data_IF_863822422179
#
_entry.id   IF_863822422179
#
_cell.length_a   1.000
_cell.length_b   1.000
_cell.length_c   1.000
_cell.angle_alpha   90.00
_cell.angle_beta   90.00
_cell.angle_gamma   90.00
#
_symmetry.space_group_name_H-M   'P 1'
#
loop_
_entity.id
_entity.type
_entity.pdbx_description
1 polymer ?
#
# COMPACT_ATOMS: atom_id res chain seq x y z
N UNK A 1 -16.12 20.76 5.45
CA UNK A 1 -15.11 20.66 6.52
C UNK A 1 -15.08 19.13 6.90
N UNK A 2 -13.35 18.85 6.13
CA UNK A 2 -12.98 17.48 6.66
C UNK A 2 -12.54 16.82 7.90
N UNK A 3 -12.88 16.43 9.04
CA UNK A 3 -12.61 15.68 10.02
C UNK A 3 -11.26 15.12 9.27
N UNK A 4 -10.30 15.47 9.28
CA UNK A 4 -8.67 14.55 8.93
C UNK A 4 -8.65 14.00 10.33
N UNK A 5 -9.09 12.67 10.57
CA UNK A 5 -8.92 11.45 11.96
C UNK A 5 -7.54 11.31 12.04
N UNK A 6 -7.44 12.23 13.01
CA UNK A 6 -5.34 12.35 13.23
C UNK A 6 -5.41 10.57 14.60
N UNK A 7 -5.41 9.39 13.68
CA UNK A 7 -4.81 8.41 14.96
C UNK A 7 -3.67 8.64 15.30
N UNK A 8 -3.86 8.35 16.66
CA UNK A 8 -2.81 8.56 17.66
C UNK A 8 -2.65 7.25 18.05
N UNK A 9 -1.07 6.80 17.71
CA UNK A 9 -0.47 5.58 19.02
C UNK A 9 -0.51 6.23 20.17
N UNK A 10 -1.01 5.55 20.97
CA UNK A 10 -1.19 5.68 22.50
C UNK A 10 -0.45 4.46 22.90
N UNK A 11 0.83 5.10 23.25
CA UNK A 11 2.32 3.98 23.85
C UNK A 11 2.01 3.94 25.29
N UNK A 12 1.26 2.56 26.03
CA UNK A 12 1.25 2.80 27.09
C UNK A 12 2.36 2.15 27.96
N UNK A 13 3.26 2.72 28.38
CA UNK A 13 4.58 2.25 28.98
C UNK A 13 3.89 2.28 30.55
N UNK A 14 3.66 1.10 30.95
CA UNK A 14 3.20 0.35 32.30
C UNK A 14 4.21 -0.18 32.51
N UNK A 15 5.05 0.07 33.87
CA UNK A 15 6.22 -0.17 34.35
C UNK A 15 5.30 -0.81 36.07
N UNK A 16 5.80 -2.53 35.77
CA UNK A 16 5.25 -2.93 37.08
C UNK A 16 6.87 -3.03 37.69
N UNK A 17 6.54 -2.46 38.72
CA UNK A 17 8.02 -2.48 40.05
C UNK A 17 7.66 -3.92 40.80
N UNK A 18 7.94 -4.75 41.15
CA UNK A 18 8.36 -5.52 42.30
C UNK A 18 9.52 -4.76 43.01
N UNK A 19 8.99 -4.35 44.32
CA UNK A 19 9.92 -3.71 45.11
C UNK A 19 10.71 -4.90 45.87
N UNK A 20 11.76 -5.09 45.44
CA UNK A 20 12.20 -6.22 47.41
C UNK A 20 13.20 -5.10 47.32
N UNK A 21 13.18 -4.81 48.65
CA UNK A 21 14.41 -3.69 49.98
C UNK A 21 15.17 -4.10 49.55
N UNK A 22 16.50 -4.10 49.64
CA UNK A 22 17.78 -3.84 49.67
C UNK A 22 18.46 -2.42 50.28
N UNK A 23 19.27 -2.12 51.08
CA UNK A 23 19.62 -0.77 50.75
C UNK A 23 20.98 -0.82 50.23
N UNK A 24 21.10 -0.85 48.94
CA UNK A 24 22.05 -0.41 47.75
C UNK A 24 21.69 1.39 47.27
N UNK A 25 23.10 1.62 47.54
CA UNK A 25 23.47 3.15 46.75
C UNK A 25 23.10 2.82 45.35
N UNK A 26 21.99 2.78 44.87
CA UNK A 26 21.65 2.49 43.57
C UNK A 26 22.05 3.89 42.54
N UNK A 27 23.14 4.18 41.76
CA UNK A 27 23.43 4.70 40.69
C UNK A 27 21.87 4.40 40.06
N UNK A 28 21.43 5.78 39.90
CA UNK A 28 20.26 5.36 39.37
C UNK A 28 20.06 5.49 37.64
N UNK A 29 20.38 4.49 37.01
CA UNK A 29 20.65 4.06 35.37
C UNK A 29 18.77 3.99 35.27
N UNK A 30 19.19 5.41 34.38
CA UNK A 30 17.65 5.65 33.78
C UNK A 30 17.28 4.43 33.05
N UNK A 31 16.19 4.04 33.40
CA UNK A 31 15.22 2.82 32.73
C UNK A 31 14.79 3.03 30.98
N UNK A 32 15.71 2.03 30.59
CA UNK A 32 15.58 2.22 29.02
C UNK A 32 14.70 1.24 28.72
N UNK A 33 13.79 1.84 27.88
CA UNK A 33 12.39 0.79 27.36
C UNK A 33 13.35 0.13 25.63
N UNK A 34 13.28 -0.65 24.61
CA UNK A 34 13.95 -0.73 23.27
C UNK A 34 12.34 -1.38 22.61
N UNK A 35 12.62 -0.81 21.41
CA UNK A 35 11.19 -1.12 20.67
C UNK A 35 11.93 -1.16 19.08
N UNK A 36 11.26 -1.91 18.46
CA UNK A 36 11.63 -2.28 16.60
C UNK A 36 10.43 -1.45 15.95
N UNK A 37 11.07 -0.70 14.91
CA UNK A 37 10.36 -0.31 13.94
C UNK A 37 10.41 -0.19 12.69
N UNK A 38 10.06 -0.93 12.03
CA UNK A 38 10.47 -0.96 10.81
C UNK A 38 9.81 0.00 9.63
N UNK A 39 10.10 1.12 9.16
CA UNK A 39 9.49 1.55 7.99
C UNK A 39 10.05 1.98 6.64
N UNK A 40 8.93 2.54 5.88
CA UNK A 40 9.58 2.76 4.06
C UNK A 40 10.24 3.97 3.74
N UNK A 41 11.31 4.41 2.89
CA UNK A 41 11.82 5.17 2.49
C UNK A 41 10.76 6.31 2.15
N UNK A 42 10.45 7.22 2.95
CA UNK A 42 9.24 8.76 2.67
C UNK A 42 8.19 8.59 3.88
N UNK A 43 8.55 7.22 4.27
CA UNK A 43 7.21 7.40 5.45
C UNK A 43 7.36 7.93 6.54
N UNK A 44 6.39 8.94 7.50
CA UNK A 44 6.28 9.54 8.83
C UNK A 44 5.47 9.19 10.10
N UNK A 45 6.39 8.46 11.03
CA UNK A 45 5.28 8.33 12.32
C UNK A 45 5.76 9.30 12.74
N UNK A 46 4.18 9.63 13.79
CA UNK A 46 4.13 10.15 14.72
C UNK A 46 3.88 9.34 16.24
N UNK A 47 5.10 9.15 16.98
CA UNK A 47 4.68 8.71 18.59
C UNK A 47 4.42 9.58 19.17
N UNK A 48 3.64 9.23 20.43
CA UNK A 48 3.17 10.14 21.38
C UNK A 48 3.69 8.72 22.81
N UNK A 49 4.43 10.40 23.28
CA UNK A 49 4.99 9.80 24.33
C UNK A 49 4.27 10.02 25.91
N UNK A 50 3.93 9.34 26.40
CA UNK A 50 3.61 8.90 27.93
C UNK A 50 4.56 9.45 29.23
N UNK A 51 4.96 10.87 29.15
CA UNK A 51 6.01 11.20 30.42
C UNK A 51 5.44 12.76 31.13
N UNK A 52 5.85 12.99 31.90
CA UNK A 52 5.72 14.43 32.33
C UNK A 52 6.33 15.60 31.39
N UNK A 53 7.41 15.26 30.69
CA UNK A 53 8.09 15.93 30.20
C UNK A 53 9.16 15.35 29.29
N UNK A 54 9.11 16.09 27.92
CA UNK A 54 9.85 15.39 27.21
C UNK A 54 11.34 16.21 26.84
N UNK A 55 12.39 15.49 27.55
CA UNK A 55 13.56 16.37 27.29
C UNK A 55 14.35 16.40 25.89
N UNK A 56 14.58 15.24 25.71
CA UNK A 56 15.20 15.48 24.28
C UNK A 56 14.80 14.31 23.18
N UNK A 57 15.09 14.49 21.81
CA UNK A 57 14.90 13.45 20.81
C UNK A 57 16.23 13.23 19.80
N UNK A 58 16.49 12.25 19.91
CA UNK A 58 18.00 12.32 18.58
C UNK A 58 17.86 10.59 17.68
N UNK A 59 18.81 10.71 16.77
CA UNK A 59 18.50 9.80 15.72
C UNK A 59 20.32 9.52 16.05
N UNK A 60 20.60 8.27 15.72
CA UNK A 60 21.81 7.95 15.23
C UNK A 60 22.59 8.35 13.85
N UNK A 61 21.38 8.34 13.45
CA UNK A 61 21.59 8.66 11.97
C UNK A 61 20.37 9.06 11.24
N UNK A 62 20.49 10.34 10.98
CA UNK A 62 20.10 11.50 10.46
C UNK A 62 19.73 11.56 9.25
N UNK A 63 20.32 11.33 8.38
CA UNK A 63 20.42 10.76 6.63
C UNK A 63 19.23 9.57 6.93
N UNK A 64 19.42 8.50 7.74
CA UNK A 64 18.38 7.28 7.63
C UNK A 64 17.15 7.76 8.36
N UNK A 65 17.04 7.86 9.39
CA UNK A 65 15.60 8.41 10.30
C UNK A 65 15.83 9.88 10.56
N UNK A 66 15.46 11.43 10.61
CA UNK A 66 15.07 12.03 10.68
C UNK A 66 14.16 12.44 11.98
N UNK A 67 14.43 12.58 13.07
CA UNK A 67 13.99 13.64 14.32
C UNK A 67 12.85 14.72 13.93
N UNK A 68 12.08 15.16 14.80
CA UNK A 68 11.47 16.37 15.41
C UNK A 68 10.83 16.33 16.66
N UNK A 69 11.02 17.01 17.60
CA UNK A 69 9.79 17.25 18.62
C UNK A 69 8.52 17.92 18.25
N UNK A 70 7.34 17.67 18.79
CA UNK A 70 6.18 19.09 19.52
C UNK A 70 5.32 18.88 20.57
N UNK A 71 5.97 19.23 21.97
CA UNK A 71 5.19 19.08 22.99
C UNK A 71 5.72 17.63 23.30
N UNK A 72 4.77 16.77 23.88
CA UNK A 72 5.04 15.50 23.85
C UNK A 72 4.76 14.56 22.62
N UNK A 73 4.92 14.92 21.72
CA UNK A 73 4.82 14.17 19.93
C UNK A 73 5.94 14.55 19.88
N UNK A 74 6.85 12.95 19.33
CA UNK A 74 7.99 12.65 18.24
C UNK A 74 7.49 12.40 17.27
N UNK A 75 8.26 12.85 15.91
CA UNK A 75 7.94 12.85 14.86
C UNK A 75 9.34 12.36 14.12
N UNK A 76 9.03 10.83 13.58
CA UNK A 76 10.14 10.10 12.85
C UNK A 76 9.83 9.80 11.43
N UNK A 77 10.82 10.72 10.61
CA UNK A 77 10.77 10.86 9.13
C UNK A 77 12.12 9.38 8.74
N UNK A 78 11.75 8.85 7.79
CA UNK A 78 12.84 7.68 7.37
C UNK A 78 12.74 8.40 5.47
N UNK A 79 14.32 8.76 5.62
CA UNK A 79 14.77 9.22 4.55
C UNK A 79 15.17 8.84 3.55
N UNK A 80 16.35 7.50 4.42
CA UNK A 80 17.23 6.70 2.96
C UNK A 80 16.85 5.23 3.53
N UNK A 81 17.39 4.16 3.20
CA UNK A 81 17.55 3.22 3.83
C UNK A 81 18.77 2.80 4.10
N UNK A 82 18.02 1.81 5.31
CA UNK A 82 19.34 1.50 6.51
C UNK A 82 18.73 1.83 7.98
N UNK A 83 19.68 1.22 9.20
CA UNK A 83 19.36 1.18 10.10
C UNK A 83 19.84 2.49 11.10
N UNK A 84 19.17 2.86 11.58
CA UNK A 84 19.38 4.06 13.23
C UNK A 84 18.41 3.71 14.55
N UNK A 85 18.99 4.06 15.51
CA UNK A 85 18.57 4.19 16.87
C UNK A 85 17.98 5.24 17.06
N UNK A 86 16.49 5.57 17.07
CA UNK A 86 15.88 7.29 17.79
C UNK A 86 15.83 7.02 19.61
N UNK A 87 16.63 7.50 19.92
CA UNK A 87 16.42 7.89 21.75
C UNK A 87 15.86 8.98 21.46
N UNK A 88 14.30 8.54 22.66
CA UNK A 88 13.66 9.84 23.20
C UNK A 88 13.76 9.04 24.67
N UNK A 89 14.44 10.89 25.25
CA UNK A 89 14.47 10.95 26.64
C UNK A 89 13.61 12.02 27.64
N UNK A 90 12.94 11.39 28.38
CA UNK A 90 11.95 12.59 29.06
C UNK A 90 12.35 12.10 30.56
N UNK A 91 11.02 12.97 31.28
CA UNK A 91 10.99 12.57 32.86
C UNK A 91 10.09 12.00 32.97
N UNK A 92 9.66 11.04 33.75
CA UNK A 92 8.65 10.45 34.82
C UNK A 92 7.73 11.20 35.49
N UNK A 93 6.66 10.88 35.97
CA UNK A 93 5.80 11.65 37.10
C UNK A 93 6.67 11.65 38.46
N UNK A 94 7.21 11.15 38.75
CA UNK A 94 8.75 10.82 39.68
C UNK A 94 9.88 11.77 39.58
N UNK A 95 9.79 12.76 38.27
CA UNK A 95 11.35 13.37 37.99
C UNK A 95 12.41 12.78 37.36
N UNK A 96 12.01 11.09 37.69
CA UNK A 96 13.16 10.36 36.93
C UNK A 96 13.34 10.52 35.26
N UNK A 97 14.44 10.22 35.57
CA UNK A 97 15.03 9.88 33.75
C UNK A 97 14.91 8.79 33.01
N UNK A 98 13.71 9.04 32.05
CA UNK A 98 13.03 7.53 31.29
C UNK A 98 13.93 7.63 29.62
N UNK A 99 14.56 6.77 29.30
CA UNK A 99 14.75 6.48 28.23
C UNK A 99 13.72 5.47 27.16
N UNK A 100 13.37 5.70 25.72
CA UNK A 100 12.75 4.70 24.88
C UNK A 100 13.39 5.14 23.85
N UNK A 101 14.18 4.01 23.18
CA UNK A 101 14.64 3.13 22.06
C UNK A 101 14.17 2.88 20.88
N UNK A 102 13.72 3.62 19.79
CA UNK A 102 13.78 3.03 18.70
C UNK A 102 14.63 2.13 18.01
N UNK A 103 14.48 0.60 17.90
CA UNK A 103 15.35 0.30 16.37
C UNK A 103 14.92 0.10 15.32
N UNK A 104 14.98 1.46 14.47
CA UNK A 104 14.65 1.68 13.05
C UNK A 104 15.17 0.83 12.07
N UNK A 105 14.64 0.26 11.34
CA UNK A 105 14.98 -0.30 10.23
C UNK A 105 13.89 0.31 8.79
N UNK A 106 14.69 1.01 8.08
CA UNK A 106 14.17 2.14 6.81
C UNK A 106 14.52 1.18 5.68
N UNK A 107 13.09 0.72 4.92
CA UNK A 107 13.48 -0.33 3.30
C UNK A 107 13.17 0.30 2.38
N UNK A 108 14.09 0.20 1.44
CA UNK A 108 13.08 0.84 0.41
C UNK A 108 12.12 0.10 0.11
N UNK A 109 10.74 0.75 -0.61
CA UNK A 109 9.68 -0.18 -1.52
C UNK A 109 10.45 -0.95 -2.47
N UNK A 110 9.84 -1.64 -3.19
CA UNK A 110 10.15 -2.48 -4.43
C UNK A 110 9.17 -2.98 -5.16
N UNK A 111 9.36 -2.17 -6.44
CA UNK A 111 7.96 -2.63 -7.38
C UNK A 111 8.84 -3.29 -8.19
N UNK A 112 7.90 -4.49 -9.46
CA UNK A 112 8.66 -4.57 -10.26
C UNK A 112 7.09 -4.01 -11.37
N UNK A 113 7.74 -3.13 -12.56
CA UNK A 113 6.53 -2.95 -13.55
C UNK A 113 6.79 -3.03 -14.54
N UNK A 114 6.10 -3.21 -15.39
CA UNK A 114 6.45 -3.94 -17.15
C UNK A 114 5.09 -3.24 -18.06
N UNK A 115 5.50 -2.98 -19.05
CA UNK A 115 4.85 -2.05 -20.10
C UNK A 115 4.94 -2.86 -20.96
N UNK A 116 3.36 -3.21 -21.28
CA UNK A 116 3.08 -4.28 -22.52
C UNK A 116 1.96 -3.60 -23.90
N UNK A 117 2.49 -3.42 -24.96
CA UNK A 117 0.86 -3.43 -25.68
C UNK A 117 -0.18 -4.54 -25.56
N UNK A 118 -1.47 -3.49 -26.18
CA UNK A 118 -2.54 -3.89 -26.41
C UNK A 118 -3.06 -3.81 -26.95
N UNK A 119 -4.25 -4.17 -28.25
CA UNK A 119 -4.64 -3.86 -29.18
C UNK A 119 -5.49 -1.69 -29.69
N UNK A 120 -5.57 -1.93 -30.75
CA UNK A 120 -6.09 -0.68 -30.78
C UNK A 120 -5.62 1.11 -29.89
N UNK A 121 -4.19 0.66 -29.79
CA UNK A 121 -3.86 1.83 -29.72
C UNK A 121 -3.70 2.32 -28.19
N UNK A 122 -3.95 0.99 -27.58
CA UNK A 122 -3.62 0.65 -25.78
C UNK A 122 -2.24 0.34 -25.34
N UNK A 123 -2.09 0.47 -24.56
CA UNK A 123 -0.47 -0.27 -23.42
C UNK A 123 -1.31 -0.15 -22.10
N UNK A 124 -1.00 -1.56 -21.72
CA UNK A 124 -1.03 -1.95 -20.15
C UNK A 124 0.23 -1.26 -19.35
N UNK A 125 0.09 -0.96 -18.48
CA UNK A 125 1.62 -0.32 -17.80
C UNK A 125 0.95 -1.36 -16.30
N UNK A 126 1.92 -2.08 -15.77
CA UNK A 126 1.19 -2.79 -14.46
C UNK A 126 2.64 -2.45 -13.35
N UNK A 127 1.76 -2.64 -12.28
CA UNK A 127 3.10 -2.56 -11.45
C UNK A 127 2.44 -3.22 -9.72
N UNK A 128 3.54 -4.11 -10.17
CA UNK A 128 3.64 -5.40 -8.61
C UNK A 128 4.17 -4.98 -7.38
N UNK A 129 3.50 -4.63 -6.44
CA UNK A 129 4.05 -4.28 -4.97
C UNK A 129 4.75 -5.47 -4.59
N UNK A 130 6.32 -5.90 -4.89
CA UNK A 130 6.92 -6.96 -4.54
C UNK A 130 7.29 -6.77 -2.57
N UNK A 131 6.72 -5.76 -1.93
CA UNK A 131 6.85 -5.22 -0.54
C UNK A 131 5.74 -6.29 0.05
N UNK A 132 6.11 -6.86 1.09
CA UNK A 132 5.24 -7.19 2.23
C UNK A 132 4.29 -5.86 3.11
N UNK A 133 4.31 -4.47 2.51
CA UNK A 133 3.41 -3.59 2.97
C UNK A 133 2.71 -3.16 2.07
N UNK A 134 1.10 -3.00 2.55
CA UNK A 134 0.57 -1.96 1.54
C UNK A 134 0.73 -0.71 1.64
N UNK A 135 0.18 0.00 0.60
CA UNK A 135 0.40 1.87 0.62
C UNK A 135 -1.23 1.83 0.19
N UNK A 136 -1.75 2.81 0.84
CA UNK A 136 -3.06 3.80 0.37
C UNK A 136 -2.29 4.52 -0.46
N UNK A 137 -1.30 5.00 -0.76
CA UNK A 137 -1.44 5.69 -1.97
C UNK A 137 0.32 5.16 -2.45
N UNK A 138 -0.05 5.99 -4.11
CA UNK A 138 1.34 5.59 -4.87
C UNK A 138 1.62 6.24 -6.15
N UNK A 139 2.57 6.68 -6.56
CA UNK A 139 2.82 7.08 -7.64
C UNK A 139 3.00 6.33 -8.80
N UNK A 140 2.42 6.05 -9.79
CA UNK A 140 2.84 4.88 -11.22
C UNK A 140 3.40 6.33 -12.44
N UNK A 141 4.47 6.34 -12.25
CA UNK A 141 5.15 7.37 -13.38
C UNK A 141 5.51 6.39 -14.67
N UNK A 142 5.10 6.65 -15.77
CA UNK A 142 5.67 5.89 -16.93
C UNK A 142 6.34 6.88 -18.04
N UNK A 143 7.13 6.49 -19.17
CA UNK A 143 7.51 6.97 -20.15
C UNK A 143 7.41 5.69 -21.67
N UNK A 144 6.31 5.77 -22.33
CA UNK A 144 5.88 4.70 -23.30
C UNK A 144 7.16 5.46 -24.46
N UNK A 145 7.49 4.67 -25.38
CA UNK A 145 7.90 5.09 -26.54
C UNK A 145 7.43 4.12 -27.64
N UNK A 146 8.02 4.36 -28.88
CA UNK A 146 7.02 4.11 -30.05
C UNK A 146 8.55 2.97 -30.45
N UNK A 147 8.71 2.72 -31.41
CA UNK A 147 9.74 1.44 -32.23
C UNK A 147 10.74 2.47 -32.88
N UNK A 148 10.32 4.00 -32.97
CA UNK A 148 11.48 4.38 -33.20
C UNK A 148 12.81 5.31 -32.28
N UNK A 149 12.09 4.67 -31.18
CA UNK A 149 12.56 5.18 -29.75
C UNK A 149 11.87 7.11 -29.58
N UNK A 150 11.27 7.15 -30.16
CA UNK A 150 10.11 8.43 -29.91
C UNK A 150 9.52 8.51 -28.59
N UNK A 151 9.25 9.37 -27.53
CA UNK A 151 8.73 9.63 -26.43
C UNK A 151 6.92 10.06 -26.67
N UNK A 152 6.16 8.88 -26.85
CA UNK A 152 4.59 9.62 -27.49
C UNK A 152 3.80 9.59 -26.16
N UNK A 153 4.17 9.10 -24.34
CA UNK A 153 3.86 9.57 -23.59
C UNK A 153 4.62 9.64 -22.39
N UNK A 154 4.30 10.65 -21.86
CA UNK A 154 5.35 10.47 -20.47
C UNK A 154 4.07 11.03 -19.50
N UNK A 155 3.89 10.74 -18.48
CA UNK A 155 2.86 11.11 -17.56
C UNK A 155 3.32 10.13 -16.45
N UNK A 156 2.59 10.60 -14.88
CA UNK A 156 2.00 9.67 -14.30
C UNK A 156 0.29 9.52 -13.93
N UNK A 157 0.39 9.08 -13.08
CA UNK A 157 -1.40 8.53 -12.49
C UNK A 157 -1.05 8.19 -10.63
N UNK A 158 -2.31 7.93 -9.91
CA UNK A 158 -2.17 8.28 -8.47
C UNK A 158 -2.99 6.45 -8.19
N UNK A 159 -1.84 5.70 -8.09
CA UNK A 159 -2.41 4.48 -7.86
C UNK A 159 -3.00 4.29 -6.19
N UNK A 160 -4.26 4.16 -6.40
CA UNK A 160 -4.85 3.88 -4.83
C UNK A 160 -4.58 2.77 -4.21
N UNK A 161 -4.59 2.42 -3.23
CA UNK A 161 -4.63 0.63 -2.71
C UNK A 161 -3.63 -0.05 -3.26
N UNK A 162 -1.99 0.07 -3.37
CA UNK A 162 -1.64 -0.92 -3.64
C UNK A 162 -1.35 -1.79 -2.70
N UNK A 163 -2.02 -3.00 -2.84
CA UNK A 163 -1.72 -4.46 -1.93
C UNK A 163 -0.52 -5.25 -1.65
N UNK A 164 0.09 -5.20 -1.01
CA UNK A 164 1.51 -6.22 -0.59
C UNK A 164 1.19 -7.78 -1.48
N UNK A 165 1.76 -7.50 -2.19
CA UNK A 165 2.11 -8.94 -2.96
C UNK A 165 1.79 -9.07 -4.14
N UNK A 166 0.09 -7.79 -4.71
CA UNK A 166 -0.63 -7.84 -5.60
C UNK A 166 -0.07 -6.95 -6.77
N UNK A 167 -0.62 -6.65 -8.12
CA UNK A 167 -0.62 -6.26 -8.92
C UNK A 167 -1.50 -5.49 -9.12
N UNK A 168 -0.92 -3.85 -9.90
CA UNK A 168 -2.05 -2.85 -10.19
C UNK A 168 -1.92 -2.47 -11.44
N UNK A 169 -3.07 -2.48 -12.28
CA UNK A 169 -3.24 -3.19 -13.83
C UNK A 169 -3.93 -1.11 -14.60
N UNK A 170 -2.98 -0.44 -15.33
CA UNK A 170 -3.20 0.53 -15.55
C UNK A 170 -3.38 0.83 -17.23
N UNK A 171 -4.53 0.75 -18.00
CA UNK A 171 -5.23 0.89 -19.37
C UNK A 171 -4.73 1.95 -19.40
N UNK A 172 -3.52 2.86 -20.43
CA UNK A 172 -3.93 3.69 -21.07
C UNK A 172 -3.98 3.76 -23.11
N UNK A 173 -4.49 4.63 -23.27
CA UNK A 173 -4.81 5.11 -24.75
C UNK A 173 -3.33 5.63 -24.97
N UNK A 174 -2.56 5.56 -26.03
CA UNK A 174 -1.68 6.45 -26.78
C UNK A 174 -1.95 6.66 -28.42
N UNK A 175 -2.78 5.91 -28.54
CA UNK A 175 -3.77 6.64 -29.93
C UNK A 175 -3.45 5.14 -31.09
N UNK A 176 -4.26 4.86 -32.00
CA UNK A 176 -3.57 3.82 -33.08
C UNK A 176 -2.74 3.89 -34.08
N UNK A 177 -1.97 4.76 -33.95
CA UNK A 177 -1.17 5.38 -35.23
C UNK A 177 0.15 5.08 -34.17
N UNK A 178 -0.02 4.82 -33.26
CA UNK A 178 1.47 4.60 -32.50
C UNK A 178 1.76 2.80 -32.29
N UNK A 179 2.86 2.36 -32.72
CA UNK A 179 3.27 0.84 -32.50
C UNK A 179 4.54 1.11 -31.31
N UNK A 180 4.10 0.77 -29.60
CA UNK A 180 5.06 0.79 -28.90
C UNK A 180 5.88 -0.32 -28.65
N UNK A 181 7.48 0.31 -28.32
CA UNK A 181 8.44 -0.22 -28.14
C UNK A 181 8.25 -0.44 -26.40
N UNK A 182 7.63 -1.81 -26.21
CA UNK A 182 7.86 -1.99 -24.74
C UNK A 182 8.87 -2.18 -23.84
N UNK A 183 10.42 -2.44 -25.19
CA UNK A 183 11.60 -2.63 -24.34
C UNK A 183 12.05 -1.50 -23.99
N UNK A 184 11.54 -0.22 -25.03
CA UNK A 184 12.73 1.06 -24.70
C UNK A 184 11.62 1.67 -23.83
N UNK A 185 10.18 1.84 -23.62
CA UNK A 185 9.36 2.21 -22.81
C UNK A 185 9.75 1.68 -21.18
N UNK A 186 9.11 3.01 -20.24
CA UNK A 186 9.41 2.41 -18.66
C UNK A 186 8.83 2.92 -17.92
N UNK A 187 8.49 2.15 -16.71
CA UNK A 187 7.41 2.34 -15.74
C UNK A 187 7.72 2.33 -14.15
N UNK A 188 7.70 2.87 -13.43
CA UNK A 188 8.21 3.34 -12.39
C UNK A 188 7.38 3.62 -11.11
N UNK A 189 7.08 3.40 -9.40
CA UNK A 189 6.64 3.56 -8.40
C UNK A 189 7.02 4.48 -7.50
N UNK A 190 6.51 5.28 -7.37
CA UNK A 190 7.06 6.30 -5.98
C UNK A 190 6.52 6.72 -5.70
N UNK A 191 6.74 7.97 -4.36
CA UNK A 191 5.54 8.56 -3.58
C UNK A 191 4.86 8.18 -2.64
N UNK A 192 4.78 6.60 -2.49
CA UNK A 192 4.17 6.13 -1.62
C UNK A 192 4.10 6.69 0.11
N UNK A 193 2.63 6.37 -0.13
CA UNK A 193 2.22 6.10 1.66
C UNK A 193 1.94 4.86 2.18
N UNK A 194 2.12 4.85 3.37
CA UNK A 194 1.60 3.89 3.44
C UNK A 194 0.84 3.70 4.49
N UNK A 195 -0.36 2.66 4.45
CA UNK A 195 -1.70 2.54 4.79
C UNK A 195 -1.74 2.53 6.32
N UNK A 196 -1.70 3.03 7.53
CA UNK A 196 -1.86 2.78 9.02
C UNK A 196 -0.09 2.25 9.07
N UNK A 197 0.49 2.63 9.20
CA UNK A 197 2.08 1.94 9.69
C UNK A 197 2.19 1.45 11.11
N UNK A 198 1.11 1.46 11.95
CA UNK A 198 1.29 0.75 13.52
C UNK A 198 -0.10 -0.10 13.02
N UNK A 199 -1.02 -0.65 12.35
CA UNK A 199 -1.80 -1.94 12.10
C UNK A 199 -0.94 -2.95 11.15
N UNK A 200 -1.55 -3.96 11.77
CA UNK A 200 -1.28 -5.36 10.85
C UNK A 200 -2.24 -5.95 10.15
N UNK A 201 -2.28 -5.54 8.59
CA UNK A 201 -3.00 -5.54 7.68
C UNK A 201 -2.45 -7.17 6.82
N UNK A 202 -3.51 -8.11 6.90
CA UNK A 202 -3.69 -9.09 6.05
C UNK A 202 -4.07 -9.05 4.63
N UNK A 203 -3.53 -10.20 3.64
CA UNK A 203 -4.01 -10.14 2.33
C UNK A 203 -5.71 -10.77 2.43
N UNK A 204 -6.72 -10.58 1.81
CA UNK A 204 -7.59 -11.21 1.56
C UNK A 204 -7.42 -13.25 1.66
N UNK A 205 -7.74 -13.56 2.53
CA UNK A 205 -7.55 -15.02 2.19
C UNK A 205 -8.73 -15.61 1.40
N UNK A 206 -7.87 -16.98 0.66
CA UNK A 206 -9.46 -17.42 0.14
C UNK A 206 -10.86 -17.64 1.64
N UNK A 207 -12.15 -17.44 0.78
CA UNK A 207 -13.40 -17.05 1.89
C UNK A 207 -13.51 -15.78 2.25
N UNK A 208 -12.47 -14.88 2.48
CA UNK A 208 -12.77 -14.04 3.04
C UNK A 208 -13.33 -13.20 2.75
N UNK A 209 -13.76 -12.46 1.55
CA UNK A 209 -14.68 -12.66 -0.05
C UNK A 209 -15.35 -13.53 -0.86
N UNK A 210 -16.14 -13.75 -0.65
CA UNK A 210 -17.11 -14.36 -1.82
C UNK A 210 -17.67 -13.54 -3.09
N UNK A 211 -17.20 -13.87 -3.97
CA UNK A 211 -17.94 -13.24 -5.09
C UNK A 211 -18.78 -14.13 -6.19
N UNK A 212 -19.60 -13.68 -7.05
CA UNK A 212 -20.05 -14.21 -8.05
C UNK A 212 -20.75 -13.52 -8.90
N UNK A 213 -20.89 -14.31 -9.63
CA UNK A 213 -21.20 -13.20 -11.43
C UNK A 213 -22.79 -14.10 -11.87
N UNK A 214 -23.49 -12.92 -11.78
CA UNK A 214 -25.18 -12.77 -11.89
C UNK A 214 -25.48 -12.11 -13.39
N UNK A 215 -26.60 -12.66 -13.87
CA UNK A 215 -26.63 -12.05 -15.08
C UNK A 215 -25.85 -12.04 -15.88
N UNK A 216 -24.77 -12.98 -16.63
CA UNK A 216 -23.94 -13.24 -17.86
C UNK A 216 -24.57 -13.63 -18.78
N UNK A 217 -24.19 -12.11 -19.73
CA UNK A 217 -24.36 -12.66 -20.79
C UNK A 217 -23.21 -12.47 -22.13
N UNK A 218 -22.72 -13.22 -22.24
CA UNK A 218 -21.37 -13.12 -23.47
C UNK A 218 -21.88 -13.50 -24.86
N UNK A 219 -21.29 -12.73 -25.52
CA UNK A 219 -21.43 -12.67 -26.93
C UNK A 219 -20.47 -12.24 -27.16
N UNK A 220 -19.96 -12.65 -29.28
CA UNK A 220 -18.77 -12.67 -29.78
C UNK A 220 -18.31 -10.75 -29.52
N UNK A 221 -19.10 -10.15 -29.22
CA UNK A 221 -18.67 -8.29 -29.21
C UNK A 221 -18.60 -8.11 -27.68
N UNK A 222 -19.51 -8.51 -26.53
CA UNK A 222 -19.94 -7.97 -25.31
C UNK A 222 -20.45 -8.81 -24.66
N UNK A 223 -19.33 -8.38 -23.26
CA UNK A 223 -19.58 -9.51 -21.88
C UNK A 223 -20.11 -8.61 -21.02
N UNK A 224 -21.53 -8.74 -20.07
CA UNK A 224 -22.08 -8.10 -19.48
C UNK A 224 -21.79 -8.83 -17.96
N UNK A 225 -22.23 -8.85 -17.02
CA UNK A 225 -22.51 -9.07 -16.10
C UNK A 225 -22.70 -8.73 -14.79
N UNK A 226 -23.56 -8.98 -13.62
CA UNK A 226 -23.18 -8.66 -12.26
C UNK A 226 -22.64 -9.57 -11.40
N UNK A 227 -21.70 -8.18 -11.05
CA UNK A 227 -20.50 -8.52 -9.96
C UNK A 227 -21.24 -8.92 -8.08
N UNK A 228 -21.67 -9.67 -7.90
CA UNK A 228 -22.08 -10.00 -6.59
C UNK A 228 -20.69 -9.99 -5.79
N UNK A 229 -20.56 -8.84 -4.43
CA UNK A 229 -19.34 -9.26 -3.59
C UNK A 229 -19.61 -9.55 -2.15
N UNK A 230 -19.51 -10.15 -1.31
CA UNK A 230 -19.34 -10.88 -0.08
C UNK A 230 -18.73 -10.81 0.88
N UNK A 231 -18.18 -10.21 1.50
CA UNK A 231 -17.99 -9.93 3.23
C UNK A 231 -18.10 -11.11 3.96
N UNK A 232 -17.58 -12.02 4.35
CA UNK A 232 -17.43 -13.46 5.41
C UNK A 232 -17.11 -13.35 6.53
N UNK A 233 -15.95 -11.54 6.77
CA UNK A 233 -15.97 -11.61 8.18
C UNK A 233 -16.64 -10.86 8.50
N UNK A 234 -16.38 -10.74 10.03
CA UNK A 234 -17.08 -9.83 11.65
C UNK A 234 -16.13 -8.51 11.18
N UNK A 235 -15.25 -8.08 10.47
CA UNK A 235 -14.72 -6.56 10.11
C UNK A 235 -14.17 -6.21 8.73
N UNK A 236 -13.96 -4.88 8.41
CA UNK A 236 -14.31 -4.36 7.57
C UNK A 236 -13.13 -4.30 6.47
N UNK A 237 -13.21 -5.12 5.26
CA UNK A 237 -12.26 -5.37 3.93
C UNK A 237 -12.32 -4.19 3.19
N UNK A 238 -10.87 -3.99 2.68
CA UNK A 238 -11.01 -2.96 1.68
C UNK A 238 -10.39 -3.79 0.53
N UNK A 239 -10.90 -3.99 -1.14
CA UNK A 239 -10.85 -4.69 -1.63
C UNK A 239 -10.46 -3.80 -3.16
N UNK A 240 -9.93 -4.55 -3.81
CA UNK A 240 -9.57 -3.91 -5.10
C UNK A 240 -10.31 -4.97 -6.42
N UNK A 241 -10.63 -4.81 -7.48
CA UNK A 241 -11.02 -6.01 -8.04
C UNK A 241 -10.68 -5.66 -10.01
N UNK A 242 -10.34 -6.37 -10.96
CA UNK A 242 -9.88 -6.15 -11.94
C UNK A 242 -11.05 -7.14 -12.96
N UNK A 243 -11.32 -7.09 -14.50
CA UNK A 243 -11.54 -7.88 -15.20
C UNK A 243 -10.55 -7.76 -16.15
N UNK A 244 -10.32 -9.44 -16.09
CA UNK A 244 -9.21 -9.36 -17.02
C UNK A 244 -9.28 -9.86 -18.41
N UNK A 245 -9.67 -9.54 -19.64
CA UNK A 245 -9.68 -10.93 -20.77
C UNK A 245 -8.56 -10.90 -20.94
N UNK A 246 -8.11 -12.24 -21.52
CA UNK A 246 -7.18 -13.08 -22.67
C UNK A 246 -7.54 -13.49 -23.24
N UNK A 247 -6.00 -13.98 -23.98
CA UNK A 247 -6.58 -15.21 -25.40
C UNK A 247 -5.96 -16.59 -25.00
N UNK A 248 -6.23 -17.92 -26.01
CA UNK A 248 -6.11 -18.87 -25.81
C UNK A 248 -4.69 -19.50 -25.41
N UNK A 249 -3.73 -18.42 -24.90
CA UNK A 249 -2.53 -18.68 -24.49
C UNK A 249 -2.63 -18.07 -23.23
N UNK A 250 -3.27 -17.84 -22.52
CA UNK A 250 -3.58 -16.40 -21.42
C UNK A 250 -2.58 -15.64 -21.04
N UNK A 251 -2.41 -14.96 -22.36
CA UNK A 251 -2.09 -13.36 -22.57
C UNK A 251 -2.97 -12.68 -22.20
N UNK A 252 -2.73 -11.50 -21.58
CA UNK A 252 -3.26 -10.50 -21.22
C UNK A 252 -4.02 -9.56 -22.39
N UNK A 253 -4.78 -9.40 -23.02
CA UNK A 253 -5.16 -8.77 -23.75
C UNK A 253 -6.40 -7.22 -23.87
N UNK A 254 -6.96 -7.29 -22.95
CA UNK A 254 -6.89 -6.30 -22.27
C UNK A 254 -7.43 -6.24 -20.66
N UNK A 255 -7.83 -5.25 -20.07
CA UNK A 255 -8.43 -4.67 -18.70
C UNK A 255 -9.39 -3.60 -19.01
N UNK A 256 -10.81 -4.34 -19.04
CA UNK A 256 -11.64 -3.81 -19.63
C UNK A 256 -12.32 -3.08 -18.42
N UNK A 257 -12.74 -3.48 -17.02
CA UNK A 257 -12.74 -3.16 -15.69
C UNK A 257 -11.71 -2.94 -14.63
N UNK A 258 -12.25 -2.01 -13.88
CA UNK A 258 -11.66 -2.00 -12.37
C UNK A 258 -11.85 -1.56 -11.12
N UNK A 259 -12.17 -1.33 -10.51
CA UNK A 259 -13.38 -1.37 -9.24
C UNK A 259 -12.41 -1.24 -7.31
N UNK A 260 -12.61 -0.21 -6.99
CA UNK A 260 -12.20 0.01 -5.53
C UNK A 260 -13.29 0.02 -4.25
N UNK A 261 -13.50 -1.16 -3.40
CA UNK A 261 -14.38 -1.35 -2.77
C UNK A 261 -14.24 -1.47 -1.29
N UNK A 262 -15.04 -0.89 0.02
CA UNK A 262 -14.83 -0.90 1.14
C UNK A 262 -15.70 -1.80 1.58
N UNK A 263 -16.15 -2.88 1.88
CA UNK A 263 -17.20 -3.52 2.32
C UNK A 263 -16.88 -3.68 3.67
N UNK A 264 -18.42 -3.39 4.67
CA UNK A 264 -18.69 -3.62 5.54
C UNK A 264 -18.40 -4.80 6.64
N UNK A 265 -18.39 -4.80 8.33
CA UNK A 265 -18.29 -6.44 7.89
C UNK A 265 -19.60 -7.36 7.30
N UNK A 266 -19.46 -8.03 7.11
CA UNK A 266 -20.50 -8.85 6.58
C UNK A 266 -21.66 -8.18 5.26
N UNK A 267 -20.89 -7.45 5.16
CA UNK A 267 -21.93 -6.66 4.14
C UNK A 267 -21.99 -7.62 2.48
N UNK A 268 -22.83 -7.25 2.09
CA UNK A 268 -23.44 -7.99 0.64
C UNK A 268 -23.08 -6.78 -0.76
N UNK A 269 -22.38 -6.47 -1.86
CA UNK A 269 -22.69 -5.10 -2.36
C UNK A 269 -22.96 -6.00 -3.90
N UNK A 270 -23.68 -5.42 -4.92
CA UNK A 270 -23.95 -5.53 -6.13
C UNK A 270 -23.73 -4.48 -6.98
N UNK A 271 -22.78 -5.13 -8.02
CA UNK A 271 -22.79 -3.89 -9.04
C UNK A 271 -22.54 -4.06 -10.53
N UNK A 272 -23.26 -3.58 -11.43
CA UNK A 272 -23.32 -4.13 -12.85
C UNK A 272 -22.37 -3.77 -13.58
N UNK A 273 -22.03 -4.66 -14.59
CA UNK A 273 -20.93 -4.15 -15.21
C UNK A 273 -20.97 -4.67 -16.70
N UNK A 274 -21.25 -3.93 -17.80
CA UNK A 274 -21.18 -3.56 -18.57
C UNK A 274 -19.30 -3.88 -19.59
N UNK A 275 -19.27 -4.43 -20.24
CA UNK A 275 -17.81 -4.69 -20.76
C UNK A 275 -18.48 -5.04 -22.36
N UNK A 276 -17.92 -4.43 -22.96
CA UNK A 276 -17.96 -4.26 -24.38
C UNK A 276 -16.86 -4.95 -24.86
N UNK A 277 -16.34 -5.89 -25.10
CA UNK A 277 -15.45 -6.15 -26.32
C UNK A 277 -15.65 -5.75 -27.77
N UNK A 278 -15.64 -4.63 -28.18
CA UNK A 278 -16.10 -4.25 -29.39
C UNK A 278 -15.36 -4.76 -30.60
N UNK A 279 -15.91 -4.28 -31.19
CA UNK A 279 -14.91 -4.31 -32.72
C UNK A 279 -13.60 -3.57 -32.70
N UNK A 280 -13.31 -2.74 -31.65
CA UNK A 280 -12.65 -2.28 -31.39
C UNK A 280 -11.28 -3.24 -31.25
N UNK A 281 -11.46 -4.36 -30.33
CA UNK A 281 -10.64 -5.60 -30.13
C UNK A 281 -11.21 -6.57 -31.33
N UNK A 282 -10.18 -6.88 -32.55
CA UNK A 282 -10.33 -8.12 -33.41
C UNK A 282 -10.48 -9.30 -32.46
N UNK A 283 -11.85 -9.36 -32.83
CA UNK A 283 -12.30 -10.74 -32.54
C UNK A 283 -11.78 -12.22 -32.25
N UNK A 284 -10.05 -12.39 -32.85
CA UNK A 284 -9.52 -12.83 -33.03
C UNK A 284 -8.81 -13.47 -32.12
N UNK A 285 -9.10 -13.03 -31.30
CA UNK A 285 -7.66 -13.12 -29.83
C UNK A 285 -8.61 -13.01 -28.35
N UNK A 286 -9.79 -12.89 -28.14
CA UNK A 286 -10.62 -13.41 -27.11
C UNK A 286 -10.80 -14.85 -26.89
N UNK A 287 -10.23 -15.38 -25.87
CA UNK A 287 -10.87 -16.42 -25.59
C UNK A 287 -11.61 -16.68 -24.29
N UNK A 288 -11.18 -15.90 -23.04
CA UNK A 288 -12.07 -15.78 -21.38
C UNK A 288 -11.60 -14.41 -21.02
N UNK A 289 -12.02 -14.27 -20.08
CA UNK A 289 -12.03 -13.54 -18.92
C UNK A 289 -12.16 -13.97 -17.29
N UNK A 290 -11.01 -13.29 -16.70
CA UNK A 290 -11.12 -13.41 -15.30
C UNK A 290 -11.63 -12.81 -14.36
N UNK A 291 -11.92 -12.84 -13.71
CA UNK A 291 -12.33 -11.87 -12.13
C UNK A 291 -11.08 -12.09 -11.09
N UNK A 292 -10.40 -10.63 -10.82
CA UNK A 292 -9.32 -10.68 -9.91
C UNK A 292 -9.47 -9.86 -8.54
N UNK A 293 -10.06 -10.57 -7.67
CA UNK A 293 -9.94 -9.78 -6.35
C UNK A 293 -8.86 -9.69 -5.16
N UNK A 294 -8.69 -8.76 -5.34
CA UNK A 294 -7.51 -8.07 -4.24
C UNK A 294 -7.76 -7.55 -3.31
N UNK A 295 -7.40 -7.66 -2.01
CA UNK A 295 -7.58 -6.86 -1.07
C UNK A 295 -6.61 -7.16 0.44
N UNK A 296 -7.44 -6.83 1.62
CA UNK A 296 -7.03 -6.76 2.98
C UNK A 296 -7.33 -6.16 3.69
N UNK A 297 -7.37 -6.90 4.76
CA UNK A 297 -8.32 -6.45 6.48
C UNK A 297 -7.55 -6.58 7.76
N UNK A 298 -7.46 -5.46 8.40
CA UNK A 298 -6.47 -5.26 9.39
C UNK A 298 -7.13 -6.63 10.35
N UNK A 299 -5.54 -7.21 10.90
CA UNK A 299 -5.94 -8.30 11.61
C UNK A 299 -5.69 -7.96 12.87
N UNK A 300 -6.45 -8.37 13.71
CA UNK A 300 -6.76 -8.00 15.42
C UNK A 300 -5.51 -8.85 15.91
#
# INVERSE_FOLDING_TARGET
>A
MNKLTKRIVSVFLAVAMIVTILPQVATTQAATTTKKLTLYVGEKVEVYVTCKSLSSVSSSKKAVAKTSKSGKKVTIAAKKAGSANVTITGKDWYNKTQKLVYKITVKKPTFSCNVQPLNNGYVLVTAKNTTGAMFDKATLSYTLKDTSGEVVKKDSTSICKLFAGKVHYEKLHVGTNYEIDCDASSASVSGVGRYYPDKTYKNIASGAVEYKELNVEETDSQIKFDLKLKNTLNKEVTLKYYVIAYDANDNIIDVPCSGTRTLSKKEVNTASYNYVSTSQYTQANYDHYKIVVQGCYEAK
#
